data_IF_512547988907
#
_entry.id   IF_512547988907
#
_cell.length_a   1.000
_cell.length_b   1.000
_cell.length_c   1.000
_cell.angle_alpha   90.00
_cell.angle_beta   90.00
_cell.angle_gamma   90.00
#
_symmetry.space_group_name_H-M   'P 1'
#
loop_
_entity.id
_entity.type
_entity.pdbx_description
1 polymer ?
#
# COMPACT_ATOMS: atom_id res chain seq x y z
N UNK A 1 -19.58 10.03 10.39
CA UNK A 1 -18.63 9.95 11.50
C UNK A 1 -17.66 8.02 11.58
N UNK A 2 -18.69 7.48 11.06
CA UNK A 2 -17.88 6.36 11.72
C UNK A 2 -16.87 6.14 10.73
N UNK A 3 -16.57 6.28 9.46
CA UNK A 3 -15.61 5.82 8.44
C UNK A 3 -14.54 7.24 8.92
N UNK A 4 -14.51 8.06 8.92
CA UNK A 4 -13.61 8.90 9.17
C UNK A 4 -12.93 8.73 10.77
N UNK A 5 -13.88 8.50 11.73
CA UNK A 5 -12.71 7.60 12.78
C UNK A 5 -12.01 6.47 12.80
N UNK A 6 -12.63 5.46 11.66
CA UNK A 6 -11.35 4.52 10.99
C UNK A 6 -10.97 4.53 10.31
N UNK A 7 -10.42 6.05 9.89
CA UNK A 7 -9.16 6.63 9.16
C UNK A 7 -9.47 6.99 7.53
N UNK A 8 -10.74 7.08 7.31
CA UNK A 8 -11.17 7.46 5.88
C UNK A 8 -10.91 8.33 5.80
N UNK A 9 -10.72 8.91 4.53
CA UNK A 9 -10.53 10.15 4.16
C UNK A 9 -11.45 11.00 3.34
N UNK A 10 -11.63 11.97 3.27
CA UNK A 10 -13.43 12.35 2.63
C UNK A 10 -12.89 13.65 2.01
N UNK A 11 -13.14 13.62 0.45
CA UNK A 11 -12.88 14.88 -0.30
C UNK A 11 -13.84 14.68 -1.41
N UNK A 12 -14.26 15.39 -2.53
CA UNK A 12 -15.16 15.69 -3.39
C UNK A 12 -14.88 15.20 -4.53
N UNK A 13 -13.10 15.59 -4.64
CA UNK A 13 -12.02 14.70 -5.71
C UNK A 13 -11.48 13.34 -5.44
N UNK A 14 -11.32 12.52 -5.95
CA UNK A 14 -10.41 11.55 -5.93
C UNK A 14 -9.78 11.46 -7.55
N UNK A 15 -8.45 10.86 -7.68
CA UNK A 15 -7.59 10.71 -8.77
C UNK A 15 -6.53 9.79 -8.31
N UNK A 16 -6.95 8.65 -9.11
CA UNK A 16 -5.81 7.52 -9.40
C UNK A 16 -4.87 7.85 -10.29
N UNK A 17 -2.96 7.57 -10.03
CA UNK A 17 -1.80 7.91 -11.08
C UNK A 17 -1.22 6.83 -10.60
N UNK A 18 -0.86 6.39 -11.27
CA UNK A 18 0.17 4.98 -11.32
C UNK A 18 1.69 5.04 -10.51
N UNK A 19 2.11 4.27 -10.25
CA UNK A 19 3.63 4.63 -9.53
C UNK A 19 4.12 3.06 -9.61
N UNK A 20 3.67 2.24 -10.34
CA UNK A 20 4.43 1.13 -10.41
C UNK A 20 5.09 0.83 -11.75
N UNK A 21 6.47 -0.08 -11.61
CA UNK A 21 6.99 -0.56 -12.64
C UNK A 21 7.45 -2.02 -12.34
N UNK A 22 8.45 -2.00 -13.18
CA UNK A 22 9.00 -3.72 -13.09
C UNK A 22 9.85 -3.28 -12.08
N UNK A 23 10.39 -2.28 -12.00
CA UNK A 23 11.76 -1.68 -11.16
C UNK A 23 11.31 -1.88 -8.89
N UNK A 24 10.14 -2.08 -9.18
CA UNK A 24 9.59 -1.57 -7.75
C UNK A 24 9.59 -2.61 -6.55
N UNK A 25 9.82 -2.25 -5.36
CA UNK A 25 9.67 -3.27 -4.37
C UNK A 25 9.06 -2.84 -3.47
N UNK A 26 8.06 -3.96 -2.66
CA UNK A 26 6.95 -3.43 -2.17
C UNK A 26 7.31 -4.34 -0.22
N UNK A 27 7.28 -3.89 0.47
CA UNK A 27 7.11 -4.39 1.90
C UNK A 27 5.62 -3.91 2.69
N UNK A 28 5.14 -4.83 3.29
CA UNK A 28 3.99 -4.35 4.42
C UNK A 28 5.05 -4.27 5.55
N UNK A 29 4.48 -3.31 6.52
CA UNK A 29 4.63 -3.69 7.71
C UNK A 29 4.10 -3.87 8.55
N UNK A 30 4.04 -5.23 9.67
CA UNK A 30 3.29 -5.57 10.60
C UNK A 30 3.32 -4.57 11.79
N UNK A 31 2.52 -4.76 12.66
CA UNK A 31 1.88 -4.00 14.01
C UNK A 31 3.01 -3.59 15.11
N UNK A 32 3.96 -4.73 14.82
CA UNK A 32 5.50 -4.50 15.65
C UNK A 32 6.76 -3.50 14.58
N UNK A 33 6.39 -3.25 13.26
CA UNK A 33 7.33 -2.81 12.55
C UNK A 33 7.85 -3.72 11.66
N UNK A 34 7.64 -5.17 11.52
CA UNK A 34 8.60 -5.56 10.87
C UNK A 34 8.15 -5.74 9.52
N UNK A 35 8.72 -5.97 8.26
CA UNK A 35 8.79 -5.85 7.42
C UNK A 35 8.94 -6.91 6.85
N UNK A 36 7.34 -6.91 5.93
CA UNK A 36 7.01 -8.52 5.29
C UNK A 36 7.59 -8.44 3.79
N UNK A 37 8.02 -8.92 3.06
CA UNK A 37 8.47 -8.58 1.41
C UNK A 37 6.77 -9.12 0.94
N UNK A 38 6.09 -7.93 -0.07
CA UNK A 38 4.85 -8.07 -0.51
C UNK A 38 5.02 -8.39 -2.05
N UNK A 39 6.18 -7.23 -3.10
CA UNK A 39 6.52 -7.33 -4.31
C UNK A 39 7.55 -6.94 -4.50
N UNK A 40 8.58 -7.80 -4.94
CA UNK A 40 10.13 -7.82 -5.40
C UNK A 40 9.77 -7.51 -7.26
N UNK A 41 10.93 -6.53 -7.74
CA UNK A 41 10.82 -6.44 -9.03
C UNK A 41 9.77 -6.21 -9.63
N UNK A 42 8.37 -5.93 -9.13
CA UNK A 42 6.97 -5.46 -9.69
C UNK A 42 6.23 -6.51 -9.92
N UNK A 43 6.52 -7.77 -9.18
CA UNK A 43 6.11 -8.89 -9.10
C UNK A 43 5.96 -9.69 -7.92
N UNK A 44 4.76 -10.46 -6.82
CA UNK A 44 4.64 -10.67 -6.26
C UNK A 44 5.81 -11.39 -5.28
N UNK A 45 6.14 -11.28 -4.28
CA UNK A 45 7.11 -12.13 -3.53
C UNK A 45 6.74 -13.46 -3.30
N UNK A 46 7.45 -14.47 -3.74
CA UNK A 46 7.44 -15.72 -2.96
C UNK A 46 7.49 -15.88 -1.45
N UNK A 47 7.17 -17.07 -0.87
CA UNK A 47 7.54 -17.32 0.56
C UNK A 47 8.60 -18.00 0.09
#
# INVERSE_FOLDING_TARGET
DELAQRGANSSLIHIDWMIGSGDIDVDGLDAQGVAEPVMRHGEWATA
#
